data_IF_944489122239
#
_entry.id   IF_944489122239
#
_cell.length_a   1.000
_cell.length_b   1.000
_cell.length_c   1.000
_cell.angle_alpha   90.00
_cell.angle_beta   90.00
_cell.angle_gamma   90.00
#
_symmetry.space_group_name_H-M   'P 1'
#
loop_
_entity.id
_entity.type
_entity.pdbx_description
1 polymer ?
#
# COMPACT_ATOMS: atom_id res chain seq x y z
N UNK A 1 22.12 47.34 -0.45
CA UNK A 1 20.98 47.64 0.60
C UNK A 1 21.79 47.32 1.91
N UNK A 2 23.29 46.91 2.08
CA UNK A 2 23.46 47.08 3.61
C UNK A 2 24.08 48.82 3.41
N UNK A 3 24.22 49.28 2.85
CA UNK A 3 24.54 51.00 2.87
C UNK A 3 23.04 51.91 3.47
N UNK A 4 22.25 51.04 3.19
CA UNK A 4 21.15 52.04 3.00
C UNK A 4 20.29 51.35 4.35
N UNK A 5 21.09 50.52 4.74
CA UNK A 5 20.41 49.63 6.33
C UNK A 5 21.12 50.33 7.34
N UNK A 6 22.52 51.32 7.10
CA UNK A 6 23.54 51.57 8.10
C UNK A 6 23.59 49.48 9.04
N UNK A 7 23.86 48.69 8.31
CA UNK A 7 24.37 47.62 8.60
C UNK A 7 25.20 46.87 7.94
N UNK A 8 26.70 47.65 7.44
CA UNK A 8 28.10 47.50 7.08
C UNK A 8 29.18 46.27 7.69
N UNK A 9 28.65 44.81 7.24
CA UNK A 9 29.59 43.87 8.15
C UNK A 9 28.91 42.87 8.42
N UNK A 10 27.28 42.85 8.21
CA UNK A 10 26.01 42.15 8.56
C UNK A 10 25.72 41.04 7.52
N UNK A 11 25.73 40.21 8.39
CA UNK A 11 24.82 39.23 6.99
C UNK A 11 23.07 38.94 7.89
N UNK A 12 22.07 39.40 6.91
CA UNK A 12 21.09 39.14 7.04
C UNK A 12 20.77 37.71 6.99
N UNK A 13 20.79 36.91 6.31
CA UNK A 13 20.51 35.40 6.28
C UNK A 13 21.72 34.33 5.92
N UNK A 14 21.64 33.27 6.36
CA UNK A 14 22.75 32.14 5.93
C UNK A 14 21.80 30.72 5.71
N UNK A 15 21.72 30.59 4.77
CA UNK A 15 21.45 29.26 4.49
C UNK A 15 22.37 28.15 4.46
N UNK A 16 22.15 26.97 5.31
CA UNK A 16 22.45 25.87 6.09
C UNK A 16 21.94 24.68 5.00
N UNK A 17 22.62 23.77 4.39
CA UNK A 17 22.30 22.49 3.71
C UNK A 17 23.09 21.29 4.21
N UNK A 18 22.32 20.84 4.98
CA UNK A 18 22.99 19.68 5.79
C UNK A 18 22.08 18.15 5.42
N UNK A 19 23.15 16.98 5.25
CA UNK A 19 22.23 15.89 5.45
C UNK A 19 21.45 15.17 6.46
N UNK A 20 20.20 15.08 6.50
CA UNK A 20 19.36 14.94 7.78
C UNK A 20 18.72 13.79 8.31
N UNK A 21 18.32 13.46 9.34
CA UNK A 21 17.81 11.87 9.74
C UNK A 21 16.63 12.08 9.98
N UNK A 22 15.73 11.58 8.92
CA UNK A 22 13.97 11.61 9.26
C UNK A 22 13.50 12.18 10.90
N UNK A 23 12.88 13.03 10.82
CA UNK A 23 12.35 13.17 12.31
C UNK A 23 11.24 12.21 12.87
N UNK A 24 11.71 11.62 14.07
CA UNK A 24 10.80 10.38 14.71
C UNK A 24 9.98 11.43 16.23
N UNK A 25 9.59 10.57 16.85
CA UNK A 25 9.18 10.65 18.04
C UNK A 25 10.07 11.64 18.95
N UNK A 26 11.05 11.24 19.20
CA UNK A 26 12.02 11.59 20.03
C UNK A 26 12.52 13.53 19.58
N UNK A 27 12.88 13.52 18.35
CA UNK A 27 13.24 14.39 17.69
C UNK A 27 11.90 15.71 17.49
N UNK A 28 10.57 15.09 17.44
CA UNK A 28 9.38 16.15 18.10
C UNK A 28 8.87 16.65 18.89
N UNK A 29 9.53 15.85 20.02
CA UNK A 29 9.71 16.18 21.60
C UNK A 29 10.45 17.57 22.15
N UNK A 30 11.80 16.87 21.50
CA UNK A 30 12.81 18.25 21.42
C UNK A 30 12.36 19.18 20.82
N UNK A 31 12.35 19.10 19.51
CA UNK A 31 11.52 20.38 18.87
C UNK A 31 10.77 20.87 19.62
N UNK A 32 9.77 21.13 20.42
CA UNK A 32 8.72 21.51 21.27
C UNK A 32 8.99 22.07 22.89
N UNK A 33 10.34 21.58 23.36
CA UNK A 33 10.92 21.62 24.18
C UNK A 33 12.13 20.89 24.57
N UNK A 34 14.00 20.98 24.25
CA UNK A 34 14.51 20.45 24.53
C UNK A 34 14.87 19.53 25.83
N UNK A 35 14.73 20.67 26.87
CA UNK A 35 14.77 20.41 28.29
C UNK A 35 14.12 19.21 28.77
N UNK A 36 13.13 19.18 28.46
CA UNK A 36 11.92 17.89 28.66
C UNK A 36 12.37 16.47 28.18
N UNK A 37 13.43 16.58 27.99
CA UNK A 37 14.29 15.44 27.69
C UNK A 37 14.75 14.90 28.66
N UNK A 38 14.80 13.09 28.82
CA UNK A 38 15.73 12.41 29.65
C UNK A 38 17.51 12.66 29.48
N UNK A 39 18.66 12.85 30.31
CA UNK A 39 19.24 12.59 30.08
C UNK A 39 20.29 12.00 28.59
N UNK A 40 19.69 10.41 28.78
CA UNK A 40 19.66 9.93 27.87
C UNK A 40 19.04 9.80 26.26
N UNK A 41 18.09 10.60 26.16
CA UNK A 41 17.37 11.08 25.25
C UNK A 41 17.84 12.18 24.68
N UNK A 42 18.41 13.39 25.57
CA UNK A 42 19.29 14.35 25.30
C UNK A 42 20.21 14.11 24.43
N UNK A 43 21.29 13.19 25.18
CA UNK A 43 22.19 12.93 24.17
C UNK A 43 22.36 12.01 23.04
N UNK A 44 21.35 11.15 23.05
CA UNK A 44 21.11 10.75 21.15
C UNK A 44 20.31 11.58 20.77
N UNK A 45 19.40 12.27 20.64
CA UNK A 45 18.77 13.37 20.26
C UNK A 45 19.84 14.53 19.51
N UNK A 46 20.53 15.07 20.37
CA UNK A 46 21.76 16.47 20.11
C UNK A 46 23.23 15.68 19.68
N UNK A 47 23.19 14.53 19.97
CA UNK A 47 24.18 13.29 18.69
C UNK A 47 23.76 13.47 17.50
N UNK A 48 22.27 13.23 17.17
CA UNK A 48 21.82 13.18 15.88
C UNK A 48 21.87 13.92 15.18
N UNK A 49 21.50 13.96 13.60
CA UNK A 49 21.42 14.95 12.73
C UNK A 49 19.81 15.14 12.28
N UNK A 50 19.33 15.39 13.20
CA UNK A 50 17.57 15.90 13.04
C UNK A 50 17.85 17.12 13.00
N UNK A 51 16.73 17.89 12.17
CA UNK A 51 16.40 18.98 11.51
C UNK A 51 16.59 20.16 13.20
N UNK A 52 15.76 19.71 14.09
CA UNK A 52 15.74 20.20 15.21
C UNK A 52 16.96 20.37 16.09
N UNK A 53 17.64 19.41 15.98
CA UNK A 53 19.54 19.20 16.73
C UNK A 53 19.95 20.24 16.20
N UNK A 54 19.93 20.22 14.35
CA UNK A 54 21.33 21.06 13.83
C UNK A 54 20.38 22.54 14.02
N UNK A 55 19.37 22.74 14.42
CA UNK A 55 19.17 24.04 14.37
C UNK A 55 19.05 24.60 15.73
N UNK A 56 19.38 23.87 17.08
CA UNK A 56 19.35 23.94 18.39
C UNK A 56 20.51 24.38 18.37
N UNK A 57 22.13 23.70 17.60
CA UNK A 57 23.75 23.77 17.41
C UNK A 57 23.90 24.68 17.21
N UNK A 58 23.41 25.20 16.17
CA UNK A 58 23.57 26.85 15.17
C UNK A 58 23.25 27.98 16.06
N UNK A 59 21.83 27.79 17.02
CA UNK A 59 21.93 28.72 17.68
C UNK A 59 22.99 28.77 18.90
N UNK A 60 23.43 27.74 19.16
CA UNK A 60 24.17 27.46 20.39
C UNK A 60 25.81 28.45 20.28
N UNK A 61 25.64 28.42 18.82
CA UNK A 61 26.96 28.39 18.33
C UNK A 61 27.10 29.93 17.80
N UNK A 62 26.20 30.15 16.84
CA UNK A 62 26.13 31.92 16.78
C UNK A 62 24.90 32.57 17.66
N UNK A 63 25.03 33.55 18.65
CA UNK A 63 24.94 34.18 19.67
C UNK A 63 23.70 35.37 18.59
N UNK A 64 22.85 35.28 19.04
CA UNK A 64 21.70 36.42 18.62
C UNK A 64 21.43 36.16 17.29
N UNK A 65 21.31 34.71 16.93
CA UNK A 65 20.83 34.04 15.39
C UNK A 65 19.45 33.20 15.75
N UNK A 66 18.56 33.13 14.69
CA UNK A 66 17.68 32.44 14.85
C UNK A 66 17.81 31.47 13.99
N UNK A 67 18.04 30.24 14.06
CA UNK A 67 17.96 28.88 13.05
C UNK A 67 16.80 28.67 12.75
N UNK A 68 15.76 28.49 12.16
CA UNK A 68 14.57 27.57 11.52
C UNK A 68 14.65 27.24 10.49
N UNK A 69 14.10 25.65 10.74
CA UNK A 69 14.23 24.91 9.68
C UNK A 69 13.07 25.42 8.43
N UNK A 70 13.73 25.27 6.90
CA UNK A 70 12.86 25.76 6.07
C UNK A 70 12.43 24.45 5.57
N UNK A 71 10.92 23.98 6.39
CA UNK A 71 9.69 23.03 6.27
C UNK A 71 9.20 22.74 4.93
N UNK A 72 9.00 23.69 4.24
CA UNK A 72 8.23 24.11 3.60
C UNK A 72 8.26 23.09 2.18
N UNK A 73 9.73 22.85 1.57
CA UNK A 73 10.05 21.84 1.20
C UNK A 73 9.42 20.43 1.74
N UNK A 74 10.01 19.97 2.74
CA UNK A 74 9.67 19.22 3.29
C UNK A 74 8.43 18.57 3.76
N UNK A 75 7.70 19.73 4.08
CA UNK A 75 6.11 19.20 4.74
C UNK A 75 5.26 19.60 3.29
N UNK A 76 5.59 19.97 1.76
CA UNK A 76 5.31 19.62 0.84
C UNK A 76 5.50 18.36 0.20
N UNK A 77 6.52 18.07 0.37
CA UNK A 77 6.61 16.59 -0.21
C UNK A 77 6.04 15.67 0.96
N UNK A 78 5.89 15.68 2.14
CA UNK A 78 5.71 14.91 2.83
C UNK A 78 3.63 14.77 2.88
N UNK A 79 3.07 15.98 2.48
CA UNK A 79 1.48 15.86 2.00
C UNK A 79 1.36 15.43 0.60
N UNK A 80 2.51 15.59 -0.37
CA UNK A 80 2.49 14.61 -1.76
C UNK A 80 2.20 13.62 -1.73
N UNK A 81 3.37 12.75 -0.54
CA UNK A 81 3.64 11.71 -0.40
C UNK A 81 2.27 10.65 0.17
N UNK A 82 1.81 11.51 1.21
CA UNK A 82 0.31 11.21 2.08
C UNK A 82 -0.66 11.11 0.54
N UNK A 83 -0.94 12.01 0.02
CA UNK A 83 -1.96 12.59 -0.88
C UNK A 83 -1.94 11.28 -1.99
N UNK A 84 -0.78 10.62 -2.20
CA UNK A 84 -0.43 9.84 -3.22
C UNK A 84 -0.81 8.37 -2.58
N UNK A 85 -0.26 8.14 -1.56
CA UNK A 85 -0.45 6.39 -1.00
C UNK A 85 -1.93 7.05 -1.05
N UNK A 86 -2.59 7.63 -0.54
CA UNK A 86 -4.25 7.72 -0.34
C UNK A 86 -5.15 7.33 -1.59
N UNK A 87 -4.27 7.68 -3.02
CA UNK A 87 -5.18 7.90 -4.23
C UNK A 87 -4.49 6.09 -4.50
N UNK A 88 -3.26 5.77 -4.11
CA UNK A 88 -2.67 4.61 -4.88
C UNK A 88 -3.69 3.16 -3.98
N UNK A 89 -3.84 3.70 -2.84
CA UNK A 89 -5.04 2.83 -2.43
C UNK A 89 -6.21 2.65 -2.77
N UNK A 90 -7.15 4.08 -2.79
CA UNK A 90 -8.08 4.08 -3.55
C UNK A 90 -8.13 3.21 -4.91
N UNK A 91 -7.02 3.48 -5.93
CA UNK A 91 -6.99 2.48 -7.19
C UNK A 91 -6.77 0.88 -6.80
N UNK A 92 -6.29 0.76 -5.67
CA UNK A 92 -6.70 -0.92 -5.48
C UNK A 92 -7.29 -1.81 -5.37
N UNK A 93 -8.08 -0.46 -4.22
CA UNK A 93 -9.49 -0.96 -3.86
C UNK A 93 -10.26 -1.14 -4.44
N UNK A 94 -10.28 -0.07 -6.04
CA UNK A 94 -11.24 0.06 -7.18
C UNK A 94 -11.24 -1.24 -7.65
N UNK A 95 -9.92 -1.72 -8.18
CA UNK A 95 -8.95 -2.66 -8.69
C UNK A 95 -9.81 -3.80 -8.04
N UNK A 96 -9.32 -4.48 -6.85
CA UNK A 96 -10.03 -5.31 -6.22
C UNK A 96 -11.44 -5.67 -6.44
N UNK A 97 -12.31 -4.69 -6.24
CA UNK A 97 -13.83 -5.03 -6.40
C UNK A 97 -14.13 -5.26 -7.91
N UNK A 98 -13.03 -4.57 -8.77
CA UNK A 98 -13.35 -4.73 -10.15
C UNK A 98 -13.15 -6.02 -10.71
N UNK A 99 -11.70 -6.58 -9.69
CA UNK A 99 -11.57 -8.15 -9.93
C UNK A 99 -12.65 -9.31 -9.51
N UNK A 100 -13.30 -9.03 -8.28
CA UNK A 100 -13.99 -9.58 -7.58
C UNK A 100 -15.25 -9.85 -8.31
N UNK A 101 -16.03 -8.48 -8.78
CA UNK A 101 -17.10 -8.50 -9.89
C UNK A 101 -16.63 -9.63 -11.41
N UNK A 102 -15.65 -9.48 -12.03
CA UNK A 102 -15.45 -10.47 -12.83
C UNK A 102 -14.83 -11.79 -12.97
N UNK A 103 -14.47 -11.71 -11.86
CA UNK A 103 -14.26 -13.19 -11.45
C UNK A 103 -15.91 -13.79 -10.55
N UNK A 104 -16.49 -13.23 -10.03
CA UNK A 104 -17.98 -13.78 -9.81
C UNK A 104 -19.24 -13.35 -11.31
N UNK A 105 -18.59 -12.93 -12.23
CA UNK A 105 -19.33 -13.26 -13.54
C UNK A 105 -18.58 -14.85 -14.32
N UNK A 106 -17.28 -14.66 -14.65
CA UNK A 106 -16.72 -15.58 -14.76
C UNK A 106 -17.51 -17.15 -14.60
N UNK A 107 -16.91 -17.26 -13.00
CA UNK A 107 -17.52 -18.00 -12.79
C UNK A 107 -18.87 -18.61 -12.46
N UNK A 108 -19.57 -17.42 -12.42
CA UNK A 108 -21.15 -17.73 -12.47
C UNK A 108 -21.50 -18.34 -14.14
N UNK A 109 -21.19 -17.77 -15.14
CA UNK A 109 -21.08 -18.12 -16.76
C UNK A 109 -20.25 -19.81 -16.99
N UNK A 110 -19.20 -20.08 -16.22
CA UNK A 110 -18.30 -21.44 -16.20
C UNK A 110 -19.56 -22.38 -15.66
N UNK A 111 -20.18 -22.02 -14.22
CA UNK A 111 -20.99 -23.06 -13.11
C UNK A 111 -22.52 -23.15 -14.57
N UNK A 112 -22.99 -22.27 -14.77
CA UNK A 112 -24.20 -22.06 -16.09
C UNK A 112 -24.11 -23.16 -17.25
N UNK A 113 -22.62 -23.20 -17.52
CA UNK A 113 -22.55 -23.97 -18.65
C UNK A 113 -22.23 -25.68 -18.59
N UNK A 114 -21.92 -26.00 -16.98
CA UNK A 114 -21.49 -26.83 -16.67
C UNK A 114 -22.95 -27.28 -15.69
N UNK A 115 -23.87 -26.57 -15.64
CA UNK A 115 -24.97 -26.75 -14.99
C UNK A 115 -25.72 -28.03 -14.96
N UNK A 116 -25.90 -29.07 -16.58
CA UNK A 116 -26.04 -30.28 -16.82
C UNK A 116 -25.09 -31.50 -15.94
N UNK A 117 -24.04 -31.48 -15.45
CA UNK A 117 -23.34 -32.41 -14.91
C UNK A 117 -23.57 -32.53 -13.31
N UNK A 118 -23.66 -30.77 -13.14
CA UNK A 118 -23.72 -30.41 -11.44
C UNK A 118 -24.96 -31.20 -10.87
N UNK A 119 -26.00 -30.77 -11.89
CA UNK A 119 -27.39 -30.99 -11.43
C UNK A 119 -27.46 -32.24 -11.15
N UNK A 120 -26.39 -33.68 -12.21
CA UNK A 120 -26.82 -34.96 -12.30
C UNK A 120 -26.11 -35.16 -10.76
N UNK A 121 -25.31 -34.74 -10.42
CA UNK A 121 -24.50 -35.15 -9.10
C UNK A 121 -25.42 -34.95 -8.10
N UNK A 122 -26.16 -34.03 -8.08
CA UNK A 122 -27.10 -33.25 -7.05
C UNK A 122 -28.40 -34.59 -7.06
N UNK A 123 -28.65 -35.14 -8.15
CA UNK A 123 -29.71 -36.21 -8.43
C UNK A 123 -29.56 -37.22 -8.14
N UNK A 124 -27.75 -37.61 -8.61
CA UNK A 124 -27.73 -39.10 -7.52
C UNK A 124 -27.44 -38.62 -6.14
N UNK A 125 -27.45 -37.68 -5.37
CA UNK A 125 -27.56 -37.65 -3.60
C UNK A 125 -26.45 -36.59 -3.23
N UNK A 126 -25.34 -36.05 -3.99
CA UNK A 126 -24.58 -35.41 -3.78
C UNK A 126 -25.02 -34.10 -2.93
N UNK A 127 -24.10 -34.24 -1.84
CA UNK A 127 -24.64 -32.92 -0.66
C UNK A 127 -24.23 -31.52 -1.48
N UNK A 128 -24.86 -30.94 -1.29
CA UNK A 128 -24.67 -28.90 -2.01
C UNK A 128 -23.59 -28.77 -1.37
N UNK A 129 -23.15 -29.41 -0.25
CA UNK A 129 -21.87 -28.31 0.43
C UNK A 129 -20.35 -29.56 -0.28
N UNK A 130 -20.52 -30.47 -0.50
CA UNK A 130 -19.70 -31.55 -1.57
C UNK A 130 -19.38 -30.63 -3.05
N UNK A 131 -20.70 -30.34 -3.52
CA UNK A 131 -21.02 -29.79 -5.19
C UNK A 131 -20.31 -28.34 -5.07
N UNK A 132 -20.44 -27.65 -4.21
CA UNK A 132 -19.73 -26.41 -3.73
C UNK A 132 -18.14 -26.47 -3.37
N UNK A 133 -17.83 -27.30 -2.75
CA UNK A 133 -16.76 -27.65 -2.12
C UNK A 133 -15.49 -28.03 -3.45
N UNK A 134 -16.18 -28.85 -4.68
CA UNK A 134 -15.49 -29.27 -5.78
C UNK A 134 -15.25 -27.75 -6.47
N UNK A 135 -16.45 -26.82 -7.02
CA UNK A 135 -16.28 -25.82 -7.53
C UNK A 135 -15.30 -24.88 -7.10
N UNK A 136 -15.62 -24.78 -5.65
CA UNK A 136 -13.96 -24.01 -5.15
C UNK A 136 -12.94 -24.14 -5.08
N UNK A 137 -12.73 -25.39 -4.97
CA UNK A 137 -11.47 -25.95 -5.28
C UNK A 137 -10.90 -25.60 -6.74
N UNK A 138 -11.51 -25.89 -7.85
CA UNK A 138 -11.44 -25.72 -8.93
C UNK A 138 -10.96 -24.71 -9.28
N UNK A 139 -11.80 -23.34 -8.63
CA UNK A 139 -11.44 -21.65 -9.08
C UNK A 139 -10.21 -21.32 -8.28
N UNK A 140 -10.12 -22.35 -6.63
CA UNK A 140 -8.84 -21.67 -5.81
C UNK A 140 -7.65 -22.39 -6.97
N UNK A 141 -8.14 -23.27 -7.82
CA UNK A 141 -6.88 -23.57 -8.23
C UNK A 141 -6.21 -22.64 -9.39
N UNK A 142 -7.14 -22.36 -10.28
CA UNK A 142 -7.28 -21.30 -11.06
C UNK A 142 -6.54 -20.51 -10.55
N UNK A 143 -7.22 -19.51 -9.49
CA UNK A 143 -6.77 -18.34 -9.03
C UNK A 143 -5.11 -18.54 -8.49
N UNK A 144 -4.78 -19.79 -7.81
CA UNK A 144 -3.10 -19.41 -7.53
C UNK A 144 -2.53 -19.85 -8.97
N UNK A 145 -2.87 -20.44 -9.70
CA UNK A 145 -2.20 -20.71 -11.08
C UNK A 145 -2.00 -18.75 -11.63
N UNK A 146 -3.46 -18.25 -11.85
CA UNK A 146 -3.25 -16.87 -12.47
C UNK A 146 -2.59 -15.83 -11.99
N UNK A 147 -2.49 -16.22 -9.90
CA UNK A 147 -1.74 -15.21 -8.97
C UNK A 147 -0.64 -15.10 -9.47
N UNK A 148 0.04 -17.09 -9.34
CA UNK A 148 1.68 -16.62 -9.86
C UNK A 148 2.03 -16.34 -10.72
N UNK A 149 1.17 -16.44 -12.33
CA UNK A 149 1.85 -15.09 -13.50
C UNK A 149 1.62 -14.15 -13.24
N UNK A 150 0.31 -13.41 -12.43
CA UNK A 150 -0.15 -12.41 -12.42
C UNK A 150 1.74 -11.41 -11.71
N UNK A 151 1.68 -12.06 -10.33
CA UNK A 151 2.55 -11.82 -9.80
C UNK A 151 3.70 -11.68 -10.56
N UNK A 152 4.29 -12.49 -11.64
CA UNK A 152 5.37 -12.22 -12.42
C UNK A 152 5.52 -11.31 -13.56
N UNK A 153 3.93 -10.65 -13.46
CA UNK A 153 3.90 -9.68 -14.64
C UNK A 153 4.17 -8.32 -14.12
N UNK A 154 3.22 -8.40 -12.93
CA UNK A 154 3.05 -7.40 -12.11
C UNK A 154 4.62 -6.89 -11.60
N UNK A 155 5.20 -7.92 -11.05
CA UNK A 155 7.13 -7.39 -10.91
C UNK A 155 7.55 -7.21 -11.96
N UNK A 156 7.82 -7.86 -13.11
CA UNK A 156 8.28 -7.22 -14.40
C UNK A 156 7.77 -5.68 -14.92
N UNK A 157 6.33 -5.54 -15.08
CA UNK A 157 5.51 -4.24 -15.18
C UNK A 157 6.82 -2.87 -14.07
N UNK A 158 6.59 -3.11 -12.38
CA UNK A 158 6.88 -2.41 -11.60
C UNK A 158 8.18 -2.05 -11.90
N UNK A 159 9.33 -3.14 -12.22
CA UNK A 159 10.73 -3.19 -12.95
C UNK A 159 11.18 -1.62 -14.59
N UNK A 160 10.29 -2.29 -14.81
CA UNK A 160 10.41 -1.14 -16.17
C UNK A 160 9.68 0.08 -15.53
N UNK A 161 8.52 0.29 -14.96
CA UNK A 161 8.31 1.51 -14.50
C UNK A 161 9.64 2.21 -13.61
N UNK A 162 10.06 1.42 -12.92
CA UNK A 162 11.01 1.53 -11.70
C UNK A 162 12.08 2.22 -12.23
N UNK A 163 12.69 1.40 -12.94
CA UNK A 163 13.81 2.16 -14.17
C UNK A 163 13.26 3.39 -15.47
N UNK A 164 12.12 3.21 -15.43
CA UNK A 164 12.09 4.54 -16.91
C UNK A 164 12.05 5.66 -16.18
N UNK A 165 10.93 5.82 -14.56
CA UNK A 165 10.46 6.96 -14.45
C UNK A 165 11.55 7.25 -13.07
N UNK A 166 12.00 6.16 -12.37
CA UNK A 166 12.75 6.53 -10.96
C UNK A 166 14.23 6.61 -11.01
N UNK A 167 14.76 5.52 -12.27
CA UNK A 167 16.21 5.13 -12.80
C UNK A 167 16.46 4.52 -11.65
N UNK A 168 16.17 4.14 -11.02
CA UNK A 168 16.53 2.66 -10.20
C UNK A 168 15.79 1.45 -10.11
N UNK A 169 16.36 0.42 -9.78
CA UNK A 169 15.34 -1.12 -9.41
C UNK A 169 14.43 -0.99 -8.35
N UNK A 170 13.39 -0.92 -8.47
CA UNK A 170 12.12 -1.32 -6.76
C UNK A 170 12.75 -2.41 -6.41
N UNK A 171 13.51 -2.52 -5.16
CA UNK A 171 13.84 -3.38 -4.13
C UNK A 171 12.45 -4.05 -3.43
N UNK A 172 11.92 -5.37 -4.12
CA UNK A 172 10.69 -5.75 -3.60
C UNK A 172 11.52 -6.46 -2.27
N UNK A 173 10.27 -6.15 -0.86
CA UNK A 173 10.43 -6.85 0.19
C UNK A 173 9.77 -8.13 0.12
N UNK A 174 10.14 -9.21 0.78
CA UNK A 174 9.76 -10.25 0.47
C UNK A 174 8.61 -10.82 0.94
N UNK A 175 7.95 -9.63 2.12
CA UNK A 175 6.89 -9.34 2.78
C UNK A 175 5.58 -9.30 1.57
N UNK A 176 5.70 -8.81 0.84
CA UNK A 176 5.00 -8.43 -0.43
C UNK A 176 4.14 -10.15 -0.78
N UNK A 177 5.04 -11.00 -1.01
CA UNK A 177 4.70 -12.34 -1.38
C UNK A 177 3.49 -13.15 -0.40
N UNK A 178 3.60 -12.95 0.62
CA UNK A 178 2.46 -13.33 1.57
C UNK A 178 0.78 -12.19 1.61
N UNK A 179 1.26 -10.87 1.24
CA UNK A 179 0.11 -10.26 1.49
C UNK A 179 -0.77 -10.30 0.14
N UNK A 180 0.09 -10.55 -1.49
CA UNK A 180 -0.40 -10.46 -2.73
C UNK A 180 -0.96 -12.06 -2.51
N UNK A 181 -0.55 -13.19 -1.99
CA UNK A 181 -1.16 -14.54 -1.58
C UNK A 181 -2.46 -14.54 -1.23
N UNK A 182 -2.80 -13.53 0.13
CA UNK A 182 -3.68 -13.38 1.25
C UNK A 182 -4.95 -12.65 0.36
N UNK A 183 -4.81 -11.74 -0.70
CA UNK A 183 -5.65 -10.56 -1.27
C UNK A 183 -6.02 -11.63 -2.52
N UNK A 184 -5.31 -12.60 -3.31
CA UNK A 184 -5.84 -12.74 -3.93
C UNK A 184 -6.86 -14.00 -3.87
N UNK A 185 -6.24 -15.17 -2.54
CA UNK A 185 -7.50 -16.06 -1.67
C UNK A 185 -8.81 -14.84 -1.24
N UNK A 186 -8.76 -13.36 -1.20
CA UNK A 186 -9.68 -12.94 0.04
C UNK A 186 -10.42 -12.78 -1.38
N UNK A 187 -9.86 -12.00 -2.61
CA UNK A 187 -10.77 -11.97 -3.93
C UNK A 187 -11.34 -13.08 -4.58
N UNK A 188 -10.75 -13.97 -4.86
CA UNK A 188 -11.18 -14.93 -5.16
C UNK A 188 -12.69 -15.61 -4.42
N UNK A 189 -12.36 -15.89 -3.49
CA UNK A 189 -13.69 -15.58 -1.91
C UNK A 189 -14.76 -15.02 -2.22
N UNK A 190 -14.55 -13.77 -1.86
CA UNK A 190 -15.74 -12.62 -2.58
C UNK A 190 -16.03 -12.92 -3.75
N UNK A 191 -15.75 -12.94 -5.07
CA UNK A 191 -16.14 -13.26 -5.97
C UNK A 191 -16.76 -14.60 -6.36
N UNK A 192 -16.11 -15.38 -5.61
CA UNK A 192 -17.18 -17.15 -5.43
C UNK A 192 -18.21 -16.89 -5.32
N UNK A 193 -18.80 -15.95 -3.95
CA UNK A 193 -20.24 -15.99 -3.46
C UNK A 193 -21.23 -16.16 -4.25
N UNK A 194 -21.36 -15.20 -5.08
CA UNK A 194 -22.57 -15.11 -6.06
C UNK A 194 -22.83 -16.43 -6.72
N UNK A 195 -21.75 -17.25 -7.25
CA UNK A 195 -21.85 -18.36 -8.15
C UNK A 195 -22.17 -19.62 -7.18
N UNK A 196 -21.70 -19.58 -6.24
CA UNK A 196 -21.98 -20.67 -5.45
C UNK A 196 -23.13 -20.37 -4.39
N UNK A 197 -23.58 -19.22 -4.45
CA UNK A 197 -25.13 -19.21 -4.11
C UNK A 197 -26.31 -19.24 -5.34
N UNK A 198 -25.81 -19.14 -6.75
CA UNK A 198 -26.65 -19.96 -8.15
C UNK A 198 -26.26 -21.21 -7.99
N UNK A 199 -25.98 -21.81 -7.61
CA UNK A 199 -25.51 -23.07 -7.96
C UNK A 199 -26.27 -23.93 -6.92
N UNK A 200 -26.06 -23.43 -5.27
CA UNK A 200 -27.23 -23.85 -4.52
C UNK A 200 -28.56 -23.69 -4.89
N UNK A 201 -29.29 -22.74 -5.29
CA UNK A 201 -30.54 -22.08 -6.16
C UNK A 201 -31.26 -23.16 -7.26
N UNK A 202 -30.01 -23.70 -7.92
CA UNK A 202 -30.15 -24.72 -8.62
C UNK A 202 -31.31 -25.58 -8.30
N UNK A 203 -32.49 -25.76 -8.73
CA UNK A 203 -33.66 -27.10 -8.97
C UNK A 203 -33.08 -28.36 -9.77
N UNK A 204 -32.83 -29.51 -9.32
CA UNK A 204 -32.06 -30.36 -10.17
C UNK A 204 -33.66 -30.82 -11.02
N UNK A 205 -34.53 -30.84 -10.96
CA UNK A 205 -35.72 -30.94 -12.17
C UNK A 205 -35.45 -29.60 -13.24
N UNK A 206 -35.06 -28.34 -13.49
CA UNK A 206 -35.46 -27.41 -14.24
C UNK A 206 -34.60 -27.96 -15.06
N UNK A 207 -33.09 -28.16 -14.64
CA UNK A 207 -31.82 -28.50 -15.52
C UNK A 207 -31.85 -29.46 -16.21
N UNK A 208 -32.37 -30.93 -16.08
CA UNK A 208 -32.46 -32.13 -16.90
C UNK A 208 -34.12 -31.82 -17.51
N UNK A 209 -34.82 -30.36 -17.52
CA UNK A 209 -35.88 -30.28 -18.62
C UNK A 209 -35.84 -28.97 -19.38
N UNK A 210 -34.38 -28.85 -19.30
CA UNK A 210 -33.95 -27.78 -20.42
C UNK A 210 -34.99 -26.68 -20.53
N UNK A 211 -35.24 -25.87 -19.29
CA UNK A 211 -35.63 -24.41 -18.92
C UNK A 211 -34.89 -23.74 -18.05
#
# INVERSE_FOLDING_TARGET
VQELADTDGLISSIEVSAITTPDNELARKAAKDPNSLSVDDYETWYCTAYVSSICYQIQEVITDSVASPVRQVAESEGAILDKTQLLMLLITLLSLLGSALGISNLVTASVMERSAELGLLKAIGAKDSAISALVLTEIMITALVGGIIGYFVGYGFAQIVGHTVFGDAIEMKLMVIPIVAVLIILVTLLGSISAIRTLLKMRPAEVLHGR
#
